data_IF_311174863234
#
_entry.id   IF_311174863234
#
_cell.length_a   1.000
_cell.length_b   1.000
_cell.length_c   1.000
_cell.angle_alpha   90.00
_cell.angle_beta   90.00
_cell.angle_gamma   90.00
#
_symmetry.space_group_name_H-M   'P 1'
#
loop_
_entity.id
_entity.type
_entity.pdbx_description
1 polymer ?
#
# COMPACT_ATOMS: atom_id res chain seq x y z
N UNK A 1 -18.68 14.10 15.65
CA UNK A 1 -18.90 13.87 14.39
C UNK A 1 -19.93 13.06 13.53
N UNK A 2 -20.43 13.65 12.70
CA UNK A 2 -21.53 12.95 12.44
C UNK A 2 -20.72 11.41 11.76
N UNK A 3 -21.50 9.98 12.06
CA UNK A 3 -20.86 8.83 11.78
C UNK A 3 -21.04 9.01 10.02
N UNK A 4 -21.94 9.19 9.37
CA UNK A 4 -21.50 9.24 7.93
C UNK A 4 -20.35 10.23 7.77
N UNK A 5 -20.12 11.55 7.72
CA UNK A 5 -18.85 12.09 7.72
C UNK A 5 -17.60 11.47 8.11
N UNK A 6 -17.64 10.46 8.96
CA UNK A 6 -16.36 9.37 9.29
C UNK A 6 -16.50 8.64 7.71
N UNK A 7 -17.36 8.15 7.95
CA UNK A 7 -17.59 6.82 6.70
C UNK A 7 -16.42 7.42 5.37
N UNK A 8 -17.56 8.69 5.14
CA UNK A 8 -17.12 9.36 3.39
C UNK A 8 -15.41 9.81 3.72
N UNK A 9 -15.53 10.35 5.31
CA UNK A 9 -13.71 11.07 5.19
C UNK A 9 -13.09 9.19 4.86
N UNK A 10 -13.34 8.75 5.50
CA UNK A 10 -12.65 7.32 5.82
C UNK A 10 -12.49 6.34 4.13
N UNK A 11 -13.69 6.64 2.93
CA UNK A 11 -13.75 6.63 1.74
C UNK A 11 -12.81 7.28 0.67
N UNK A 12 -12.60 8.77 0.92
CA UNK A 12 -12.28 8.90 0.49
C UNK A 12 -10.72 9.37 0.65
N UNK A 13 -9.79 8.29 2.40
CA UNK A 13 -8.68 8.14 2.50
C UNK A 13 -8.25 7.04 1.78
N UNK A 14 -9.23 6.19 1.37
CA UNK A 14 -8.98 4.80 0.82
C UNK A 14 -8.52 5.03 -0.18
N UNK A 15 -9.66 5.65 -0.94
CA UNK A 15 -9.40 5.96 -2.84
C UNK A 15 -8.57 6.69 -2.63
N UNK A 16 -7.86 8.12 -2.21
CA UNK A 16 -6.89 8.51 -2.15
C UNK A 16 -5.65 7.63 -2.62
N UNK A 17 -5.51 7.05 -1.56
CA UNK A 17 -4.52 5.87 -1.17
C UNK A 17 -4.29 4.69 -2.34
N UNK A 18 -5.16 4.32 -3.11
CA UNK A 18 -5.16 3.81 -4.22
C UNK A 18 -4.96 4.59 -5.47
N UNK A 19 -5.29 5.93 -5.62
CA UNK A 19 -4.82 6.26 -6.41
C UNK A 19 -3.40 6.59 -6.03
N UNK A 20 -2.91 7.17 -5.53
CA UNK A 20 -1.48 7.48 -5.07
C UNK A 20 -0.50 6.88 -5.45
N UNK A 21 -1.08 5.51 -4.83
CA UNK A 21 -0.70 4.12 -5.04
C UNK A 21 -0.51 3.49 -6.46
N UNK A 22 -1.28 3.81 -7.30
CA UNK A 22 -1.27 3.80 -8.96
C UNK A 22 -0.57 4.45 -9.76
N UNK A 23 -0.22 5.88 -9.42
CA UNK A 23 1.42 6.57 -9.55
C UNK A 23 1.90 5.94 -9.01
N UNK A 24 2.32 5.45 -8.05
CA UNK A 24 3.72 4.92 -7.89
C UNK A 24 4.13 3.72 -8.29
N UNK A 25 2.95 2.84 -8.52
CA UNK A 25 3.18 1.96 -8.96
C UNK A 25 3.60 2.05 -11.07
N UNK A 26 3.11 3.12 -11.20
CA UNK A 26 3.07 3.02 -12.87
C UNK A 26 4.67 4.07 -13.09
N UNK A 27 5.07 5.45 -12.36
CA UNK A 27 6.20 5.87 -12.07
C UNK A 27 7.48 5.37 -11.44
N UNK A 28 7.04 4.47 -10.41
CA UNK A 28 7.97 4.52 -9.33
C UNK A 28 8.61 2.97 -10.08
N UNK A 29 7.82 2.23 -9.66
CA UNK A 29 7.64 1.17 -9.00
C UNK A 29 7.82 0.35 -10.98
N UNK A 30 7.51 0.70 -11.74
CA UNK A 30 7.51 -0.04 -13.00
C UNK A 30 8.98 0.49 -13.66
N UNK A 31 9.37 1.94 -14.04
CA UNK A 31 10.78 2.12 -14.08
C UNK A 31 11.55 1.70 -13.16
N UNK A 32 11.63 1.19 -12.08
CA UNK A 32 12.77 0.51 -11.36
C UNK A 32 12.93 -0.96 -11.73
N UNK A 33 11.58 -1.67 -12.15
CA UNK A 33 11.99 -2.96 -12.41
C UNK A 33 12.32 -3.07 -13.97
N UNK A 34 11.66 -2.39 -14.87
CA UNK A 34 12.73 -2.08 -16.50
C UNK A 34 13.86 -1.85 -16.14
N UNK A 35 14.54 -1.03 -15.50
CA UNK A 35 15.77 -0.53 -15.18
C UNK A 35 16.54 -1.74 -14.28
N UNK A 36 15.37 -2.85 -13.66
CA UNK A 36 16.53 -3.85 -13.84
C UNK A 36 16.69 -5.03 -14.68
N UNK A 37 16.21 -4.42 -15.56
CA UNK A 37 15.77 -5.55 -16.69
C UNK A 37 14.34 -6.52 -16.59
N UNK A 38 13.77 -6.39 -15.92
CA UNK A 38 12.23 -7.31 -15.13
C UNK A 38 11.32 -6.25 -16.35
N UNK A 39 10.78 -7.48 -17.02
CA UNK A 39 9.88 -6.25 -17.85
C UNK A 39 8.19 -6.33 -17.20
N UNK A 40 7.61 -5.09 -16.66
CA UNK A 40 6.67 -4.50 -16.45
C UNK A 40 5.65 -5.18 -17.08
N UNK A 41 5.09 -6.46 -17.72
CA UNK A 41 3.85 -6.69 -18.25
C UNK A 41 3.32 -7.91 -17.44
N UNK A 42 2.32 -8.47 -17.58
CA UNK A 42 1.10 -8.85 -16.97
C UNK A 42 -0.10 -8.13 -15.79
N UNK A 43 -0.49 -8.47 -14.67
CA UNK A 43 -1.12 -8.22 -14.27
C UNK A 43 -1.14 -6.79 -12.75
N UNK A 44 -1.01 -5.81 -13.63
CA UNK A 44 -0.09 -4.82 -13.03
C UNK A 44 -1.42 -4.20 -11.33
N UNK A 45 -2.61 -4.91 -11.24
CA UNK A 45 -3.30 -4.88 -10.42
C UNK A 45 -3.05 -5.23 -8.74
N UNK A 46 -2.36 -6.63 -9.77
CA UNK A 46 -1.50 -7.37 -8.12
C UNK A 46 -0.80 -6.31 -7.44
N UNK A 47 0.34 -6.00 -8.38
CA UNK A 47 0.97 -4.80 -7.84
C UNK A 47 1.52 -3.71 -7.71
N UNK A 48 0.01 -2.80 -8.17
CA UNK A 48 -0.54 -1.67 -7.51
C UNK A 48 -1.48 -1.94 -6.29
N UNK A 49 -2.41 -2.94 -6.04
CA UNK A 49 -2.44 -2.86 -4.55
C UNK A 49 -1.59 -3.71 -3.77
N UNK A 50 -0.44 -4.15 -3.94
CA UNK A 50 0.53 -3.80 -3.24
C UNK A 50 1.50 -2.73 -3.06
N UNK A 51 1.67 -2.38 -3.65
CA UNK A 51 2.48 -1.01 -3.11
C UNK A 51 0.91 0.19 -2.45
N UNK A 52 0.09 0.06 -2.92
CA UNK A 52 -1.20 1.12 -2.24
C UNK A 52 -1.02 0.44 -0.97
N UNK A 53 -1.53 -0.70 -0.67
CA UNK A 53 -1.40 -1.68 0.71
C UNK A 53 0.53 -1.28 1.54
N UNK A 54 1.61 -0.95 1.15
CA UNK A 54 2.40 -0.66 2.15
C UNK A 54 2.37 0.91 2.67
N UNK A 55 2.12 1.55 1.06
CA UNK A 55 1.70 3.18 1.47
C UNK A 55 0.91 3.26 2.32
N UNK A 56 -0.43 2.91 2.56
CA UNK A 56 -1.37 2.28 3.49
C UNK A 56 -0.72 2.52 5.00
N UNK A 57 0.06 1.49 5.22
CA UNK A 57 0.85 0.85 6.38
C UNK A 57 2.03 1.85 6.78
N UNK A 58 2.54 2.30 5.94
CA UNK A 58 3.29 3.78 6.30
C UNK A 58 2.84 4.83 6.67
N UNK A 59 1.63 5.20 6.05
CA UNK A 59 0.72 6.38 6.16
C UNK A 59 -0.02 5.99 7.81
N UNK A 60 -0.24 4.86 8.17
CA UNK A 60 -0.86 4.25 9.41
C UNK A 60 0.09 4.54 9.94
N UNK A 61 1.75 3.82 9.75
CA UNK A 61 2.69 3.96 10.91
C UNK A 61 3.06 5.49 11.62
N UNK A 62 3.06 6.14 10.18
CA UNK A 62 3.38 8.36 10.68
C UNK A 62 2.23 8.63 11.68
N UNK A 63 0.76 8.10 10.72
CA UNK A 63 -0.14 8.99 11.75
C UNK A 63 -0.31 8.41 13.06
N UNK A 64 0.06 7.25 13.30
CA UNK A 64 0.09 6.56 14.74
C UNK A 64 1.43 7.11 15.55
N UNK A 65 2.16 7.34 15.23
CA UNK A 65 3.58 6.93 15.91
C UNK A 65 3.69 8.57 16.19
N UNK A 66 3.31 9.38 14.99
CA UNK A 66 3.65 11.38 14.76
C UNK A 66 2.36 12.23 15.35
N UNK A 67 1.87 12.07 14.48
CA UNK A 67 0.06 13.27 14.03
C UNK A 67 -0.66 12.61 15.03
N UNK A 68 -1.26 11.60 14.91
CA UNK A 68 -2.03 11.14 15.67
C UNK A 68 -2.34 10.50 16.94
N UNK A 69 -1.25 10.43 17.61
CA UNK A 69 -0.90 9.86 19.18
C UNK A 69 -1.42 8.85 19.68
N UNK A 70 -2.24 9.70 19.92
CA UNK A 70 -4.06 9.23 20.53
C UNK A 70 -4.91 8.84 20.66
N UNK A 71 -5.32 8.76 18.71
CA UNK A 71 -6.39 7.87 18.05
C UNK A 71 -6.31 6.54 18.23
N UNK A 72 -7.63 6.14 18.98
CA UNK A 72 -7.74 5.05 18.99
C UNK A 72 -7.48 4.21 17.95
N UNK A 73 -8.21 4.68 16.89
CA UNK A 73 -8.40 4.27 15.12
C UNK A 73 -7.04 3.45 14.70
N UNK A 74 -6.18 4.75 15.01
CA UNK A 74 -4.85 3.97 14.24
C UNK A 74 -4.03 3.08 15.26
N UNK A 75 -4.37 3.18 16.61
CA UNK A 75 -3.37 1.89 17.03
C UNK A 75 -4.40 0.89 16.79
N UNK A 76 -5.26 0.70 16.68
CA UNK A 76 -6.06 -0.16 16.46
C UNK A 76 -5.92 -1.28 15.21
N UNK A 77 -5.13 -0.13 13.87
CA UNK A 77 -5.15 -0.94 12.94
C UNK A 77 -3.52 -1.70 12.98
N UNK A 78 -2.76 -1.06 13.95
CA UNK A 78 -1.36 -1.16 14.09
C UNK A 78 -1.54 -2.99 14.82
N UNK A 79 -2.07 -3.03 16.04
CA UNK A 79 -2.13 -4.22 16.50
C UNK A 79 -3.50 -5.29 15.78
N UNK A 80 -4.02 -5.19 14.73
CA UNK A 80 -4.41 -6.52 13.94
C UNK A 80 -3.50 -6.74 13.26
N UNK A 81 -3.63 -8.24 13.32
CA UNK A 81 -2.75 -9.28 12.64
C UNK A 81 -3.14 -9.45 11.22
N UNK A 82 -4.63 -9.47 10.66
CA UNK A 82 -4.63 -9.14 9.55
C UNK A 82 -4.04 -8.38 8.61
N UNK A 83 -4.22 -6.70 9.65
CA UNK A 83 -3.10 -5.81 8.99
C UNK A 83 -1.50 -6.10 8.72
N UNK A 84 -0.82 -6.70 9.39
CA UNK A 84 0.57 -7.28 9.40
C UNK A 84 0.64 -8.52 8.25
N UNK A 85 -0.35 -9.06 8.46
CA UNK A 85 -0.43 -10.18 7.22
C UNK A 85 -0.64 -10.11 5.85
N UNK A 86 -1.33 -8.98 5.49
CA UNK A 86 -1.51 -8.10 3.94
C UNK A 86 -0.69 -7.28 4.00
N UNK A 87 0.48 -6.85 5.07
CA UNK A 87 1.69 -5.99 4.54
C UNK A 87 2.63 -7.11 3.96
N UNK A 88 2.78 -8.45 4.96
CA UNK A 88 3.77 -9.41 4.70
C UNK A 88 3.42 -9.48 2.56
N UNK A 89 2.08 -10.15 2.48
CA UNK A 89 1.94 -10.20 1.67
C UNK A 89 2.18 -9.31 0.61
N UNK A 90 2.04 -8.28 0.26
CA UNK A 90 2.33 -6.82 -0.29
C UNK A 90 4.04 -6.47 -0.64
N UNK A 91 4.49 -6.97 0.34
CA UNK A 91 5.54 -6.90 0.38
C UNK A 91 6.23 -7.88 -0.84
N UNK A 92 5.95 -8.88 -0.19
CA UNK A 92 6.10 -10.56 -1.31
C UNK A 92 5.73 -10.29 -2.86
N UNK A 93 4.32 -9.83 -2.95
CA UNK A 93 4.09 -9.29 -4.35
C UNK A 93 4.88 -8.26 -4.67
N UNK A 94 5.60 -7.26 -4.21
CA UNK A 94 6.36 -6.28 -4.52
C UNK A 94 7.84 -6.64 -4.73
N UNK A 95 8.70 -7.30 -3.89
CA UNK A 95 9.67 -7.66 -4.19
C UNK A 95 9.93 -9.09 -4.42
N UNK A 96 9.71 -10.09 -4.81
CA UNK A 96 9.47 -11.08 -5.49
C UNK A 96 10.04 -10.77 -6.98
N UNK A 97 9.58 -10.08 -7.98
CA UNK A 97 10.13 -9.77 -8.99
C UNK A 97 11.48 -9.81 -8.92
N UNK A 98 12.14 -9.37 -7.90
CA UNK A 98 13.83 -8.92 -7.99
C UNK A 98 14.75 -10.15 -7.75
N UNK A 99 14.19 -10.97 -7.31
CA UNK A 99 15.03 -12.44 -6.85
C UNK A 99 14.38 -13.33 -8.09
N UNK A 100 13.18 -12.93 -8.69
CA UNK A 100 12.98 -13.92 -9.79
C UNK A 100 13.68 -13.32 -11.23
N UNK A 101 13.83 -11.85 -11.48
CA UNK A 101 14.39 -11.23 -12.15
C UNK A 101 13.09 -11.10 -13.66
N UNK A 102 12.20 -11.64 -13.35
CA UNK A 102 10.48 -11.53 -14.02
C UNK A 102 9.50 -11.12 -12.83
N UNK A 103 8.61 -10.77 -13.78
CA UNK A 103 6.98 -10.20 -12.88
C UNK A 103 6.41 -11.70 -13.21
N UNK A 104 5.98 -11.99 -11.86
CA UNK A 104 5.17 -13.98 -12.01
C UNK A 104 3.90 -13.05 -11.96
N UNK A 105 3.06 -11.79 -11.67
CA UNK A 105 1.99 -10.96 -11.80
C UNK A 105 1.51 -10.43 -13.11
#
# INVERSE_FOLDING_TARGET
MNELKKVVFRTIEIISLLAIGLLFTVYVLKPIYEGFGINFMGNVWVNWFGVSYILFVMYTLIAALFLFKKSILFKQRLTSVFFWLIFIGANYVVFIPFIKGENPF
#
